data_IF_027985584660
#
_entry.id   IF_027985584660
#
_cell.length_a   1.000
_cell.length_b   1.000
_cell.length_c   1.000
_cell.angle_alpha   90.00
_cell.angle_beta   90.00
_cell.angle_gamma   90.00
#
_symmetry.space_group_name_H-M   'P 1'
#
loop_
_entity.id
_entity.type
_entity.pdbx_description
1 polymer ?
#
# COMPACT_ATOMS: atom_id res chain seq x y z
N UNK A 1 -36.98 6.64 -3.89
CA UNK A 1 -35.46 6.52 -3.70
C UNK A 1 -35.54 5.62 -2.86
N UNK A 2 -34.91 4.15 -3.33
CA UNK A 2 -34.14 3.17 -2.21
C UNK A 2 -33.32 3.80 -1.54
N UNK A 3 -33.40 3.59 -0.05
CA UNK A 3 -32.17 4.08 1.15
C UNK A 3 -31.23 3.03 1.05
N UNK A 4 -29.79 3.01 0.83
CA UNK A 4 -29.03 1.77 1.11
C UNK A 4 -28.41 1.64 1.95
N UNK A 5 -28.47 1.12 3.06
CA UNK A 5 -27.89 0.94 3.56
C UNK A 5 -26.17 0.37 4.43
N UNK A 6 -25.25 0.81 4.59
CA UNK A 6 -23.76 0.26 5.24
C UNK A 6 -24.08 -0.64 6.41
N UNK A 7 -23.21 -2.17 6.52
CA UNK A 7 -23.14 -2.44 7.85
C UNK A 7 -22.66 -1.49 8.91
N UNK A 8 -23.60 -1.93 10.37
CA UNK A 8 -22.70 -0.90 11.00
C UNK A 8 -21.41 -0.86 10.98
N UNK A 9 -20.73 0.27 11.61
CA UNK A 9 -18.73 0.05 11.95
C UNK A 9 -18.57 0.24 10.40
N UNK A 10 -19.50 0.73 9.26
CA UNK A 10 -18.72 0.70 8.15
C UNK A 10 -17.54 1.83 7.89
N UNK A 11 -16.33 1.60 7.73
CA UNK A 11 -15.36 2.84 7.64
C UNK A 11 -15.21 3.97 6.24
N UNK A 12 -15.69 4.78 6.74
CA UNK A 12 -15.76 6.13 5.89
C UNK A 12 -14.26 6.96 5.81
N UNK A 13 -13.25 6.61 5.15
CA UNK A 13 -11.60 7.31 5.12
C UNK A 13 -11.38 7.78 3.95
N UNK A 14 -10.56 8.65 4.32
CA UNK A 14 -9.18 8.78 3.26
C UNK A 14 -7.62 8.19 3.50
N UNK A 15 -7.29 8.03 2.05
CA UNK A 15 -6.56 7.37 2.06
C UNK A 15 -4.70 8.47 1.45
N UNK A 16 -3.51 8.54 2.36
CA UNK A 16 -2.84 8.92 1.37
C UNK A 16 -1.05 8.45 2.05
N UNK A 17 -0.22 8.63 1.10
CA UNK A 17 1.10 8.03 1.53
C UNK A 17 1.92 9.36 1.97
N UNK A 18 3.25 8.64 2.84
CA UNK A 18 3.86 9.78 3.06
C UNK A 18 4.63 10.96 2.25
N UNK A 19 5.47 10.22 1.55
CA UNK A 19 6.28 10.42 0.08
C UNK A 19 5.43 11.50 -0.76
N UNK A 20 3.82 11.56 -0.96
CA UNK A 20 2.96 12.45 -1.50
C UNK A 20 2.80 13.59 -0.57
N UNK A 21 2.35 13.44 0.66
CA UNK A 21 2.00 14.68 1.40
C UNK A 21 3.12 15.50 2.68
N UNK A 22 3.59 14.65 3.19
CA UNK A 22 4.60 14.84 4.48
C UNK A 22 5.47 16.12 3.95
N UNK A 23 6.40 16.08 3.07
CA UNK A 23 7.39 16.97 2.65
C UNK A 23 8.42 16.78 3.93
N UNK A 24 8.86 17.54 4.21
CA UNK A 24 10.42 18.00 5.71
C UNK A 24 10.99 16.88 5.22
N UNK A 25 11.53 16.68 4.02
CA UNK A 25 12.62 15.66 3.14
C UNK A 25 14.04 15.79 4.46
N UNK A 26 14.53 17.02 5.12
CA UNK A 26 15.62 17.13 5.59
C UNK A 26 15.38 17.52 6.82
N UNK A 27 13.99 17.50 7.67
CA UNK A 27 14.14 18.53 8.79
C UNK A 27 14.17 15.95 9.60
N UNK A 28 14.52 16.96 10.99
CA UNK A 28 14.43 15.83 12.09
C UNK A 28 14.90 14.72 11.47
N UNK A 29 16.77 14.28 10.96
CA UNK A 29 16.87 13.54 10.84
C UNK A 29 16.33 12.50 9.94
N UNK A 30 15.23 12.64 9.00
CA UNK A 30 15.01 11.56 8.27
C UNK A 30 15.74 11.77 6.82
N UNK A 31 16.24 10.29 6.63
CA UNK A 31 16.99 9.52 5.19
C UNK A 31 16.62 10.08 4.54
N UNK A 32 17.05 9.41 3.03
CA UNK A 32 16.42 9.66 1.61
C UNK A 32 16.07 8.98 1.10
N UNK A 33 14.66 8.67 0.44
CA UNK A 33 14.01 7.52 -0.30
C UNK A 33 15.01 7.35 -1.73
N UNK A 34 14.09 6.48 -2.25
CA UNK A 34 14.55 6.63 -3.95
C UNK A 34 13.90 7.17 -4.37
N UNK A 35 12.38 7.76 -4.00
CA UNK A 35 11.64 8.90 -4.66
C UNK A 35 12.90 10.14 -4.53
N UNK A 36 13.01 10.82 -3.25
CA UNK A 36 14.06 11.46 -3.26
C UNK A 36 14.73 11.71 -4.20
N UNK A 37 15.75 10.95 -4.92
CA UNK A 37 16.66 10.75 -5.70
C UNK A 37 16.04 10.97 -7.18
N UNK A 38 14.79 10.14 -7.43
CA UNK A 38 14.12 9.66 -8.82
C UNK A 38 13.58 11.04 -9.49
N UNK A 39 13.18 12.06 -8.13
CA UNK A 39 12.38 13.56 -8.86
C UNK A 39 14.00 14.47 -8.60
N UNK A 40 15.24 14.40 -8.30
CA UNK A 40 16.29 15.26 -8.35
C UNK A 40 17.14 15.01 -10.04
N UNK A 41 16.27 13.83 -10.59
CA UNK A 41 16.62 13.55 -11.92
C UNK A 41 15.84 14.65 -13.10
N UNK A 42 16.58 15.10 -13.42
CA UNK A 42 15.84 15.80 -14.61
C UNK A 42 15.32 14.90 -16.29
N UNK A 43 13.97 15.83 -15.51
CA UNK A 43 13.04 14.90 -16.64
C UNK A 43 12.50 13.89 -16.43
N UNK A 44 12.44 13.27 -15.04
CA UNK A 44 11.94 12.39 -14.44
C UNK A 44 10.56 12.77 -13.82
N UNK A 45 10.21 13.72 -13.45
CA UNK A 45 8.67 13.95 -13.00
C UNK A 45 8.32 15.41 -14.07
N UNK A 46 7.25 15.41 -14.60
CA UNK A 46 6.40 15.92 -15.81
C UNK A 46 6.48 17.15 -15.94
N UNK A 47 6.15 17.78 -14.53
CA UNK A 47 6.37 19.59 -14.34
C UNK A 47 7.27 19.74 -13.78
N UNK A 48 8.48 18.91 -13.46
CA UNK A 48 10.00 19.20 -12.79
C UNK A 48 9.76 19.61 -11.35
N UNK A 49 9.01 19.00 -10.52
CA UNK A 49 8.49 18.90 -9.49
C UNK A 49 9.16 18.27 -8.20
N UNK A 50 9.32 18.48 -6.92
CA UNK A 50 10.00 17.17 -5.94
C UNK A 50 9.11 17.04 -4.95
N UNK A 51 9.21 16.31 -4.11
CA UNK A 51 8.43 15.88 -2.75
C UNK A 51 9.06 16.54 -1.65
N UNK A 52 10.01 17.55 -1.65
CA UNK A 52 10.69 18.33 -0.88
C UNK A 52 9.91 18.45 0.78
N UNK A 53 8.54 19.35 -0.18
CA UNK A 53 7.50 20.16 0.78
C UNK A 53 6.15 19.31 0.88
N UNK A 54 5.65 18.99 -0.62
CA UNK A 54 4.55 18.01 -0.63
C UNK A 54 3.26 19.40 -0.09
N UNK A 55 2.52 18.35 0.76
CA UNK A 55 1.78 19.27 1.47
C UNK A 55 1.75 19.66 2.38
N UNK A 56 3.11 20.01 2.93
CA UNK A 56 3.66 20.15 4.43
C UNK A 56 2.93 19.02 5.47
N UNK A 57 2.34 17.97 5.04
CA UNK A 57 1.67 16.96 6.62
C UNK A 57 2.69 17.03 7.58
N UNK A 58 3.71 16.93 7.08
CA UNK A 58 4.62 16.97 8.56
C UNK A 58 4.45 18.46 9.45
N UNK A 59 4.28 18.93 8.96
CA UNK A 59 4.24 20.47 10.04
C UNK A 59 2.46 20.35 10.35
N UNK A 60 2.00 20.21 9.42
CA UNK A 60 0.74 20.73 9.29
C UNK A 60 -0.40 19.51 10.09
N UNK A 61 -0.48 18.37 10.04
CA UNK A 61 -0.84 17.07 10.20
C UNK A 61 -2.69 17.54 11.32
N UNK A 62 -2.34 18.61 12.21
CA UNK A 62 -3.24 18.70 12.97
C UNK A 62 -4.37 19.34 12.13
N UNK A 63 -4.31 20.32 11.30
CA UNK A 63 -5.20 21.12 10.29
C UNK A 63 -5.85 19.86 9.56
N UNK A 64 -4.95 18.83 9.12
CA UNK A 64 -5.27 17.63 8.28
C UNK A 64 -6.35 16.64 9.25
N UNK A 65 -6.00 16.46 10.55
CA UNK A 65 -7.39 15.27 11.32
C UNK A 65 -8.77 16.32 11.75
N UNK A 66 -8.18 17.49 11.78
CA UNK A 66 -9.30 18.42 11.92
C UNK A 66 -10.43 18.52 10.60
N UNK A 67 -9.61 18.83 9.55
CA UNK A 67 -10.55 18.35 8.23
C UNK A 67 -11.19 17.36 8.28
N UNK A 68 -10.37 16.32 8.38
CA UNK A 68 -11.16 14.90 8.41
C UNK A 68 -12.20 14.42 9.08
N UNK A 69 -11.97 15.39 10.49
CA UNK A 69 -13.03 15.34 11.60
C UNK A 69 -14.55 15.96 10.86
N UNK A 70 -14.04 17.32 10.61
CA UNK A 70 -15.42 17.67 9.67
C UNK A 70 -15.72 17.07 8.39
N UNK A 71 -15.03 16.85 8.01
CA UNK A 71 -15.90 15.61 6.65
C UNK A 71 -17.08 14.77 6.98
N UNK A 72 -16.43 14.06 8.62
CA UNK A 72 -17.44 12.99 9.22
C UNK A 72 -16.88 11.93 8.72
N UNK A 73 -15.66 11.52 8.80
CA UNK A 73 -14.87 10.05 8.33
C UNK A 73 -14.76 9.92 9.96
N UNK A 74 -14.70 8.49 9.62
CA UNK A 74 -14.12 7.78 10.70
C UNK A 74 -12.69 6.93 10.34
N UNK A 75 -11.98 6.85 9.71
CA UNK A 75 -11.13 6.56 9.32
C UNK A 75 -9.94 7.04 8.53
N UNK A 76 -8.45 6.55 9.10
CA UNK A 76 -7.36 7.46 8.24
C UNK A 76 -6.79 6.20 7.89
N UNK A 77 -6.29 6.26 6.55
CA UNK A 77 -5.42 5.24 5.64
C UNK A 77 -4.05 6.47 5.44
N UNK A 78 -2.91 6.10 6.60
CA UNK A 78 -1.31 6.49 5.79
C UNK A 78 -0.61 5.80 6.03
N UNK A 79 0.55 6.12 5.30
CA UNK A 79 1.92 5.12 5.27
C UNK A 79 2.78 5.72 6.16
N UNK A 80 3.65 5.13 6.85
CA UNK A 80 4.84 5.48 7.55
C UNK A 80 6.13 5.55 6.69
N UNK A 81 6.78 6.83 6.88
CA UNK A 81 7.50 6.78 6.05
C UNK A 81 8.89 5.92 6.30
N UNK A 82 9.74 4.76 6.10
CA UNK A 82 10.22 4.08 6.33
C UNK A 82 11.69 4.75 6.52
N UNK A 83 12.53 5.84 5.60
CA UNK A 83 13.53 6.39 5.92
C UNK A 83 13.45 7.57 7.20
N UNK A 84 12.00 7.47 7.05
CA UNK A 84 12.12 8.62 8.36
C UNK A 84 12.32 7.75 9.68
N UNK A 85 11.66 6.94 9.72
CA UNK A 85 12.17 5.87 10.98
C UNK A 85 13.22 5.21 11.16
N UNK A 86 13.41 4.83 10.13
CA UNK A 86 15.23 4.32 9.81
C UNK A 86 16.04 4.93 8.79
N UNK A 87 16.69 6.44 9.25
CA UNK A 87 17.46 7.23 7.81
C UNK A 87 18.08 6.21 7.05
N UNK A 88 18.99 5.41 7.52
CA UNK A 88 19.87 4.18 6.65
C UNK A 88 19.48 2.94 6.32
N UNK A 89 17.85 2.70 6.54
CA UNK A 89 17.38 1.78 6.23
C UNK A 89 17.45 0.66 7.23
N UNK A 90 18.46 0.85 8.10
CA UNK A 90 18.80 -0.18 8.60
C UNK A 90 18.95 0.47 10.48
N UNK A 91 19.30 -0.18 11.68
CA UNK A 91 20.04 0.25 12.83
C UNK A 91 19.06 1.21 13.45
N UNK A 92 19.51 2.57 13.82
CA UNK A 92 19.70 3.28 14.61
C UNK A 92 17.78 3.46 14.30
N UNK A 93 16.98 3.99 15.39
CA UNK A 93 16.03 4.50 15.04
C UNK A 93 15.68 6.13 15.27
N UNK A 94 15.14 6.81 14.53
CA UNK A 94 15.18 7.89 14.13
C UNK A 94 13.92 8.43 15.19
N UNK A 95 14.18 8.35 16.74
CA UNK A 95 13.12 9.16 17.54
C UNK A 95 12.00 9.73 17.69
N UNK A 96 12.29 11.69 16.60
CA UNK A 96 12.16 12.99 16.55
C UNK A 96 10.95 11.87 14.96
N UNK A 97 11.44 10.89 14.06
CA UNK A 97 10.67 10.47 12.63
C UNK A 97 9.69 9.48 13.34
N UNK A 98 9.94 8.61 14.64
CA UNK A 98 8.65 7.99 14.76
C UNK A 98 7.75 8.69 15.70
N UNK A 99 8.36 9.35 16.49
CA UNK A 99 7.72 10.59 17.57
C UNK A 99 6.27 11.01 16.56
N UNK A 100 6.46 11.80 15.15
CA UNK A 100 5.81 12.22 14.71
C UNK A 100 4.49 11.23 14.60
N UNK A 101 4.68 10.34 14.22
CA UNK A 101 3.15 8.91 13.87
C UNK A 101 2.75 8.83 14.97
N UNK A 102 3.77 8.64 16.03
CA UNK A 102 3.45 8.91 17.58
C UNK A 102 2.06 9.45 17.88
N UNK A 103 2.10 10.76 17.50
CA UNK A 103 1.30 12.32 18.05
C UNK A 103 0.42 11.99 17.08
N UNK A 104 0.71 11.60 15.52
CA UNK A 104 -0.50 11.66 14.74
C UNK A 104 -1.25 10.92 15.24
N UNK A 105 -1.21 9.25 15.42
CA UNK A 105 -1.93 7.96 15.83
C UNK A 105 -2.94 8.88 17.02
N UNK A 106 -2.36 9.15 18.51
CA UNK A 106 -3.26 9.64 19.64
C UNK A 106 -4.18 10.59 19.13
N UNK A 107 -3.88 11.79 17.90
CA UNK A 107 -4.66 12.48 17.84
C UNK A 107 -5.38 12.33 16.75
N UNK A 108 -5.31 11.51 16.18
CA UNK A 108 -6.32 10.72 15.01
C UNK A 108 -7.42 9.54 16.21
N UNK A 109 -6.85 9.19 16.95
CA UNK A 109 -7.83 8.48 17.84
C UNK A 109 -8.98 9.33 19.05
N UNK A 110 -8.36 10.55 19.19
CA UNK A 110 -8.70 11.98 20.17
C UNK A 110 -10.01 12.35 19.38
N UNK A 111 -9.57 12.36 17.87
CA UNK A 111 -10.85 13.25 17.14
C UNK A 111 -11.69 11.43 16.49
N UNK A 112 -11.71 10.92 17.05
CA UNK A 112 -12.36 9.17 16.77
C UNK A 112 -12.36 9.00 15.60
N UNK A 113 -11.16 9.06 14.95
CA UNK A 113 -10.47 8.15 13.32
C UNK A 113 -10.21 7.06 13.85
N UNK A 114 -10.27 5.65 12.97
CA UNK A 114 -9.24 4.78 13.41
C UNK A 114 -7.86 4.73 12.33
N UNK A 115 -7.23 5.02 13.34
CA UNK A 115 -5.88 4.67 12.26
C UNK A 115 -4.89 3.73 11.22
N UNK A 116 -5.58 3.65 10.13
CA UNK A 116 -4.79 2.27 9.72
C UNK A 116 -3.15 2.41 8.81
N UNK A 117 -2.01 2.74 9.51
CA UNK A 117 -1.29 2.82 8.79
C UNK A 117 -0.39 2.10 7.89
N UNK A 118 0.20 1.75 6.87
CA UNK A 118 0.89 1.29 5.77
C UNK A 118 2.33 1.13 6.04
N UNK A 119 2.95 -0.35 6.30
CA UNK A 119 4.22 0.04 6.83
C UNK A 119 5.05 0.63 5.05
N UNK A 120 4.69 -0.06 4.35
CA UNK A 120 5.53 0.60 3.00
C UNK A 120 4.82 1.15 1.62
N UNK A 121 5.09 2.35 1.04
CA UNK A 121 4.32 2.50 -0.04
C UNK A 121 5.18 3.41 -0.78
N UNK A 122 6.14 2.74 -0.87
CA UNK A 122 7.08 2.75 -2.56
C UNK A 122 8.23 3.60 -1.70
N UNK A 123 8.40 4.05 -0.85
CA UNK A 123 9.61 4.80 0.42
C UNK A 123 10.57 4.16 0.51
N UNK A 124 11.09 3.11 -0.43
CA UNK A 124 12.50 2.69 -0.11
C UNK A 124 13.92 3.64 0.68
N UNK A 125 14.13 3.42 1.47
CA UNK A 125 15.66 4.27 1.85
C UNK A 125 16.68 4.10 0.82
N UNK A 126 17.15 5.03 0.42
CA UNK A 126 17.88 4.74 -0.75
C UNK A 126 19.67 4.25 -0.42
N UNK A 127 19.46 4.61 0.88
CA UNK A 127 20.73 3.17 1.63
C UNK A 127 20.60 1.82 1.32
N UNK A 128 19.68 1.43 1.57
CA UNK A 128 19.15 0.05 0.98
C UNK A 128 18.82 0.10 -0.56
N UNK A 129 18.21 0.59 -1.16
CA UNK A 129 18.86 0.61 -3.20
C UNK A 129 19.79 0.81 -3.39
N UNK A 130 21.27 1.31 -2.57
CA UNK A 130 22.46 1.46 -3.19
C UNK A 130 23.03 0.09 -2.81
N UNK A 131 22.43 -0.69 -1.65
CA UNK A 131 22.66 -2.26 -1.51
C UNK A 131 21.79 -3.03 -2.07
N UNK A 132 21.44 -2.93 -3.60
CA UNK A 132 20.43 -3.57 -4.17
C UNK A 132 18.75 -3.85 -3.91
N UNK A 133 18.62 -3.03 -2.95
CA UNK A 133 17.19 -2.93 -2.47
C UNK A 133 15.98 -3.89 -2.63
N UNK A 134 15.02 -4.08 -3.81
CA UNK A 134 14.30 -5.54 -3.32
C UNK A 134 15.02 -6.70 -4.18
N UNK A 135 15.93 -6.17 -5.07
CA UNK A 135 16.36 -7.62 -5.63
C UNK A 135 17.28 -8.18 -4.03
N UNK A 136 17.73 -7.28 -3.59
CA UNK A 136 18.47 -8.20 -2.33
C UNK A 136 17.83 -8.82 -1.23
N UNK A 137 18.12 -9.71 -0.71
CA UNK A 137 17.58 -10.32 0.73
C UNK A 137 17.81 -9.73 1.80
N UNK A 138 18.50 -9.13 2.06
CA UNK A 138 19.07 -7.92 2.88
C UNK A 138 17.63 -7.55 3.40
N UNK A 139 17.14 -6.72 2.36
CA UNK A 139 15.95 -5.72 2.30
C UNK A 139 14.77 -6.87 3.24
N UNK A 140 14.74 -7.56 2.86
CA UNK A 140 13.23 -8.61 4.03
C UNK A 140 13.82 -8.46 5.38
N UNK A 141 14.78 -8.57 5.85
CA UNK A 141 15.38 -8.17 6.51
C UNK A 141 15.43 -7.15 7.07
N UNK A 142 15.93 -5.91 7.02
CA UNK A 142 16.05 -4.60 6.73
C UNK A 142 14.22 -4.50 7.64
N UNK A 143 13.21 -4.90 6.38
CA UNK A 143 11.86 -4.35 6.58
C UNK A 143 11.46 -5.29 7.86
N UNK A 144 12.05 -6.17 8.09
CA UNK A 144 11.36 -6.73 9.19
C UNK A 144 11.91 -5.99 10.93
N UNK A 145 13.16 -5.71 10.47
CA UNK A 145 13.62 -5.05 12.01
C UNK A 145 12.80 -3.61 11.69
N UNK A 146 12.45 -2.78 10.47
CA UNK A 146 11.59 -1.69 10.47
C UNK A 146 10.34 -2.14 10.88
N UNK A 147 9.98 -2.74 10.74
CA UNK A 147 8.25 -3.02 10.87
C UNK A 147 7.97 -3.40 12.47
N UNK A 148 9.25 -4.54 13.29
CA UNK A 148 9.52 -4.52 14.49
C UNK A 148 9.15 -3.18 15.48
N UNK A 149 10.38 -2.01 15.07
CA UNK A 149 10.34 -0.97 15.33
C UNK A 149 9.28 0.07 15.30
N UNK A 150 8.35 -0.14 14.75
CA UNK A 150 7.22 0.66 14.10
C UNK A 150 5.83 0.50 15.02
N UNK A 151 5.73 -1.34 15.33
CA UNK A 151 4.82 -2.21 15.86
C UNK A 151 5.24 -1.89 17.60
N UNK A 152 6.81 -2.40 17.95
CA UNK A 152 6.68 -1.77 19.28
C UNK A 152 6.41 -0.55 19.88
N UNK A 153 6.15 0.37 19.21
CA UNK A 153 6.16 1.80 19.43
C UNK A 153 4.22 2.30 19.16
N UNK A 154 3.90 1.42 18.32
CA UNK A 154 2.66 2.00 18.03
C UNK A 154 1.12 1.10 17.91
N UNK A 155 1.98 -0.08 18.08
CA UNK A 155 1.06 -1.46 18.17
C UNK A 155 0.20 -1.65 19.00
N UNK A 156 0.18 -1.00 20.31
CA UNK A 156 -0.59 -1.01 20.90
C UNK A 156 -2.30 -0.18 20.75
N UNK A 157 -2.29 0.87 19.88
CA UNK A 157 -3.18 1.85 19.70
C UNK A 157 -3.59 1.35 18.15
N UNK A 158 -3.22 0.76 17.13
CA UNK A 158 -3.48 0.46 15.97
C UNK A 158 -3.97 -0.78 15.81
N UNK A 159 -4.17 -1.54 16.59
CA UNK A 159 -4.69 -3.33 16.69
C UNK A 159 -6.25 -3.15 16.74
N UNK A 160 -7.22 -2.02 16.46
CA UNK A 160 -8.70 -2.01 15.81
C UNK A 160 -9.75 -1.41 18.11
N UNK A 161 -10.13 -0.95 18.03
CA UNK A 161 -11.16 -0.72 18.47
C UNK A 161 -11.25 -0.67 19.86
N UNK A 162 -12.40 0.07 20.82
CA UNK A 162 -11.89 0.31 22.00
C UNK A 162 -12.19 -1.20 23.40
N UNK A 163 -11.80 -0.81 24.47
CA UNK A 163 -11.85 -1.69 25.68
C UNK A 163 -13.52 -1.99 25.74
N UNK A 164 -14.22 -2.28 24.93
CA UNK A 164 -15.43 -3.19 25.60
C UNK A 164 -15.95 -4.42 24.55
N UNK A 165 -14.75 -5.21 24.51
CA UNK A 165 -15.22 -6.85 24.63
C UNK A 165 -14.27 -7.62 24.19
N UNK A 166 -13.81 -8.30 25.62
CA UNK A 166 -12.69 -9.41 25.20
C UNK A 166 -11.50 -8.83 24.45
N UNK A 167 -10.65 -9.58 25.04
CA UNK A 167 -8.84 -10.07 24.55
C UNK A 167 -8.83 -9.56 23.43
N UNK A 168 -8.16 -9.06 22.79
CA UNK A 168 -8.10 -8.62 20.80
C UNK A 168 -6.48 -8.93 21.23
N UNK A 169 -6.00 -10.70 20.66
CA UNK A 169 -5.26 -11.27 19.86
C UNK A 169 -5.32 -10.41 18.52
N UNK A 170 -3.74 -9.77 18.38
CA UNK A 170 -3.33 -9.07 16.97
C UNK A 170 -4.46 -10.00 16.05
N UNK A 171 -5.33 -9.36 14.88
CA UNK A 171 -5.88 -10.10 13.74
C UNK A 171 -5.03 -11.07 12.87
N UNK A 172 -4.49 -12.26 13.62
CA UNK A 172 -3.83 -13.12 12.59
C UNK A 172 -4.85 -13.17 11.36
N UNK A 173 -4.44 -13.07 10.20
CA UNK A 173 -4.56 -13.72 9.15
C UNK A 173 -4.24 -14.92 9.19
N UNK A 174 -4.88 -15.67 9.11
CA UNK A 174 -4.99 -17.36 9.69
C UNK A 174 -4.59 -17.79 8.13
N UNK A 175 -3.44 -17.71 7.76
CA UNK A 175 -3.17 -18.89 6.34
C UNK A 175 -2.90 -20.43 7.21
N UNK A 176 -3.09 -20.62 8.32
CA UNK A 176 -2.96 -21.88 8.41
C UNK A 176 -4.73 -22.77 8.63
N UNK A 177 -5.70 -22.60 7.58
CA UNK A 177 -5.90 -23.85 6.81
C UNK A 177 -5.70 -23.98 5.82
N UNK A 178 -4.86 -25.13 5.00
CA UNK A 178 -5.17 -25.89 3.95
C UNK A 178 -6.97 -26.42 4.31
N UNK A 179 -7.63 -25.80 3.46
CA UNK A 179 -8.77 -26.67 2.99
C UNK A 179 -9.15 -26.23 1.55
N UNK A 180 -7.84 -26.71 0.32
CA UNK A 180 -8.78 -26.60 -0.74
C UNK A 180 -10.19 -27.20 -0.62
N UNK A 181 -10.81 -26.13 -1.41
CA UNK A 181 -12.27 -26.52 -2.00
C UNK A 181 -11.92 -27.48 -3.27
N UNK A 182 -11.87 -29.02 -3.51
CA UNK A 182 -12.09 -29.04 -5.06
C UNK A 182 -13.05 -28.34 -5.91
N UNK A 183 -12.17 -27.83 -6.70
CA UNK A 183 -13.05 -27.69 -8.16
C UNK A 183 -13.73 -28.56 -9.00
N UNK A 184 -14.77 -28.61 -8.28
CA UNK A 184 -15.49 -29.77 -9.02
C UNK A 184 -15.78 -29.62 -10.40
N UNK A 185 -15.25 -30.50 -11.53
CA UNK A 185 -15.60 -30.19 -13.07
C UNK A 185 -16.96 -30.12 -13.48
N UNK A 186 -17.10 -29.04 -14.35
CA UNK A 186 -18.37 -28.79 -14.81
C UNK A 186 -18.33 -29.61 -15.57
N UNK A 187 -19.22 -30.94 -15.79
CA UNK A 187 -19.39 -31.85 -16.89
C UNK A 187 -20.29 -31.53 -17.67
N UNK A 188 -20.11 -31.57 -19.21
CA UNK A 188 -20.90 -31.06 -20.63
C UNK A 188 -22.30 -31.37 -20.21
N UNK A 189 -23.78 -30.81 -19.95
CA UNK A 189 -24.81 -31.70 -19.93
C UNK A 189 -25.51 -32.10 -21.80
N UNK A 190 -25.78 -33.23 -21.89
CA UNK A 190 -25.87 -33.80 -23.58
C UNK A 190 -27.24 -33.14 -23.36
N UNK A 191 -26.90 -32.70 -24.77
CA UNK A 191 -27.71 -31.69 -25.65
C UNK A 191 -28.95 -33.05 -26.49
N UNK A 192 -30.20 -33.14 -26.03
CA UNK A 192 -31.44 -33.89 -26.74
C UNK A 192 -32.24 -33.02 -27.47
N UNK A 193 -32.23 -32.72 -28.75
CA UNK A 193 -32.97 -33.22 -29.18
C UNK A 193 -33.25 -33.32 -30.92
N UNK A 194 -33.44 -34.39 -31.42
CA UNK A 194 -32.67 -35.20 -32.73
C UNK A 194 -33.71 -34.40 -33.59
N UNK A 195 -32.50 -33.73 -35.53
CA UNK A 195 -33.33 -34.47 -36.66
C UNK A 195 -32.50 -33.58 -37.83
N UNK A 196 -32.19 -34.39 -38.46
CA UNK A 196 -31.91 -34.29 -39.65
C UNK A 196 -30.78 -32.87 -40.50
N UNK A 197 -29.90 -32.81 -41.03
CA UNK A 197 -29.67 -33.73 -42.40
C UNK A 197 -28.13 -33.03 -42.76
N UNK A 198 -27.42 -34.43 -43.67
CA UNK A 198 -27.26 -34.67 -44.50
C UNK A 198 -25.31 -33.65 -44.88
N UNK A 199 -24.19 -34.67 -44.58
CA UNK A 199 -23.37 -34.81 -45.73
C UNK A 199 -22.30 -33.87 -46.07
N UNK A 200 -20.99 -34.06 -46.24
CA UNK A 200 -20.29 -33.99 -46.99
C UNK A 200 -19.33 -33.04 -46.06
N UNK A 201 -18.07 -33.99 -45.76
CA UNK A 201 -16.37 -33.82 -45.86
C UNK A 201 -15.76 -33.56 -47.79
N UNK A 202 -14.75 -33.01 -48.21
CA UNK A 202 -13.33 -32.68 -47.55
C UNK A 202 -12.64 -31.48 -47.93
N UNK A 203 -11.72 -31.43 -47.60
CA UNK A 203 -10.27 -31.14 -47.80
C UNK A 203 -9.67 -30.23 -47.27
N UNK A 204 -8.38 -30.45 -46.74
CA UNK A 204 -6.56 -29.43 -46.72
C UNK A 204 -6.76 -28.27 -47.41
N UNK A 205 -6.53 -27.46 -46.41
CA UNK A 205 -4.71 -26.99 -46.92
C UNK A 205 -3.96 -26.47 -45.90
N UNK A 206 -3.07 -25.98 -45.43
CA UNK A 206 -2.17 -25.69 -44.51
C UNK A 206 -1.58 -24.22 -45.13
N UNK A 207 -1.32 -23.29 -44.42
CA UNK A 207 -0.69 -21.83 -44.44
C UNK A 207 -0.86 -20.61 -43.75
N UNK A 208 -0.15 -20.03 -43.21
CA UNK A 208 1.26 -19.94 -42.41
C UNK A 208 1.36 -19.35 -42.05
N UNK A 209 2.47 -18.52 -40.82
CA UNK A 209 2.80 -18.13 -39.68
C UNK A 209 3.11 -16.67 -40.64
N UNK A 210 2.74 -15.68 -40.76
CA UNK A 210 3.42 -14.46 -41.05
C UNK A 210 3.52 -13.53 -39.70
N UNK A 211 5.12 -13.31 -39.39
CA UNK A 211 5.43 -12.76 -38.35
C UNK A 211 5.57 -11.30 -39.34
N UNK A 212 4.65 -10.35 -38.35
CA UNK A 212 5.30 -8.54 -38.77
C UNK A 212 6.41 -8.23 -37.58
N UNK A 213 7.75 -7.26 -38.06
CA UNK A 213 8.20 -6.93 -36.86
C UNK A 213 7.75 -5.36 -36.09
N UNK A 214 8.23 -4.85 -35.38
CA UNK A 214 8.49 -3.77 -34.10
C UNK A 214 9.05 -2.82 -35.09
N UNK A 215 8.77 -1.59 -34.91
CA UNK A 215 9.28 -0.31 -35.47
C UNK A 215 10.54 -0.37 -34.14
N UNK A 216 11.70 0.53 -34.65
CA UNK A 216 12.79 0.91 -33.46
C UNK A 216 12.74 2.17 -32.98
N UNK A 217 13.17 2.76 -32.43
CA UNK A 217 13.26 3.95 -31.64
C UNK A 217 14.12 5.07 -32.02
N UNK A 218 14.17 6.00 -32.30
CA UNK A 218 15.52 7.00 -32.78
C UNK A 218 14.58 8.39 -32.56
N UNK A 219 15.33 9.26 -31.31
CA UNK A 219 14.80 10.49 -30.37
C UNK A 219 14.01 10.35 -29.87
#
# INVERSE_FOLDING_TARGET
MTRHRFPEGFLWGVATSAQQIEGARRDDGRGDSIWDRFAETPGKIADGSDPGVACDHYHRWREDVDLMQRMGLNAYRFSIAWPRVLPEGRGTVNAAGLGFYDALIDALLEAGLEPLPTLYHWDLPQALQDRGGWSSRDTVDAFAEYATAVARRLGDRVAGGPPAAGPGAWRRSDTRRGRTRPVTPIRPRPCASRTTCCSRTPARRRRSVATCPAPRSEW
#
